data_IF_546843287169
#
_entry.id   IF_546843287169
#
_cell.length_a   1.000
_cell.length_b   1.000
_cell.length_c   1.000
_cell.angle_alpha   90.00
_cell.angle_beta   90.00
_cell.angle_gamma   90.00
#
_symmetry.space_group_name_H-M   'P 1'
#
loop_
_entity.id
_entity.type
_entity.pdbx_description
1 polymer ?
#
# COMPACT_ATOMS: atom_id res chain seq x y z
N UNK A 1 8.42 18.56 -8.37
CA UNK A 1 7.08 18.93 -7.10
C UNK A 1 6.38 20.09 -7.50
N UNK A 2 5.13 19.56 -7.50
CA UNK A 2 3.96 20.74 -7.59
C UNK A 2 3.67 21.22 -6.34
N UNK A 3 3.75 22.36 -6.36
CA UNK A 3 3.61 23.34 -5.18
C UNK A 3 2.50 24.17 -5.92
N UNK A 4 1.12 23.65 -5.29
CA UNK A 4 0.12 24.80 -5.72
C UNK A 4 0.47 26.21 -4.48
N UNK A 5 0.15 27.00 -4.89
CA UNK A 5 0.56 28.46 -4.19
C UNK A 5 -1.28 29.02 -4.28
N UNK A 6 -1.77 29.63 -3.47
CA UNK A 6 -2.43 30.71 -3.13
C UNK A 6 -2.60 31.43 -2.29
N UNK A 7 -2.87 32.96 -2.56
CA UNK A 7 -3.26 33.99 -1.72
C UNK A 7 -4.48 34.02 -1.07
N UNK A 8 -3.93 33.83 -0.08
CA UNK A 8 -4.80 34.46 1.60
C UNK A 8 -4.66 35.29 2.37
N UNK A 9 -5.33 36.40 1.92
CA UNK A 9 -5.30 37.68 2.57
C UNK A 9 -3.91 38.10 2.41
N UNK A 10 -3.62 38.32 1.23
CA UNK A 10 -1.66 38.30 0.25
C UNK A 10 -1.00 38.00 0.69
N UNK A 11 -1.37 37.01 1.72
CA UNK A 11 -0.14 35.51 1.98
C UNK A 11 -0.12 34.39 0.77
N UNK A 12 0.46 34.33 0.57
CA UNK A 12 0.87 32.73 -0.16
C UNK A 12 1.23 31.51 0.35
N UNK A 13 0.33 30.66 0.37
CA UNK A 13 0.49 29.18 1.34
C UNK A 13 0.70 28.52 0.27
N UNK A 14 2.10 28.16 0.24
CA UNK A 14 2.38 27.15 -0.72
C UNK A 14 1.76 25.63 0.00
N UNK A 15 1.04 25.07 -0.60
CA UNK A 15 0.52 23.78 -0.87
C UNK A 15 1.33 23.32 -1.06
N UNK A 16 2.30 22.12 -0.44
CA UNK A 16 3.54 21.47 -0.45
C UNK A 16 3.02 20.25 -0.44
N UNK A 17 2.70 19.78 -0.73
CA UNK A 17 1.96 17.80 -0.32
C UNK A 17 3.09 17.53 0.70
N UNK A 18 2.56 17.35 1.91
CA UNK A 18 3.26 16.38 3.24
C UNK A 18 3.78 15.41 2.97
N UNK A 19 4.87 15.03 2.97
CA UNK A 19 5.77 13.57 2.99
C UNK A 19 4.82 12.55 3.68
N UNK A 20 4.60 11.44 2.93
CA UNK A 20 3.78 10.84 3.92
C UNK A 20 4.44 10.42 5.50
N UNK A 21 3.40 10.17 6.50
CA UNK A 21 4.39 9.62 8.20
C UNK A 21 3.65 8.37 7.90
N UNK A 22 4.81 7.71 8.65
CA UNK A 22 3.97 5.99 9.21
C UNK A 22 2.76 6.16 9.19
N UNK A 23 2.09 7.21 9.64
CA UNK A 23 0.71 6.97 10.24
C UNK A 23 -0.11 6.85 9.03
N UNK A 24 0.17 7.66 8.11
CA UNK A 24 -0.34 7.75 6.88
C UNK A 24 -0.40 6.52 6.22
N UNK A 25 0.50 5.33 6.19
CA UNK A 25 0.43 4.31 5.51
C UNK A 25 -0.26 3.29 6.38
N UNK A 26 -0.18 3.39 7.42
CA UNK A 26 -0.91 2.23 8.29
C UNK A 26 -2.72 2.40 8.05
N UNK A 27 -2.72 4.02 8.34
CA UNK A 27 -4.11 4.61 7.87
C UNK A 27 -4.56 3.97 6.88
N UNK A 28 -4.05 3.98 5.72
CA UNK A 28 -4.43 3.37 3.84
C UNK A 28 -4.18 1.98 3.68
N UNK A 29 -3.57 1.76 4.76
CA UNK A 29 -3.48 -0.38 4.44
C UNK A 29 -4.54 -0.60 5.66
N UNK A 30 -5.30 0.29 6.10
CA UNK A 30 -6.43 -0.24 7.41
C UNK A 30 -7.16 -0.67 6.69
N UNK A 31 -7.89 -0.56 5.28
CA UNK A 31 -8.74 -0.80 4.36
C UNK A 31 -8.41 -2.22 3.62
N UNK A 32 -9.52 -3.28 3.62
CA UNK A 32 -8.91 -4.37 3.12
C UNK A 32 -8.64 -4.31 1.98
N UNK A 33 -9.75 -3.54 1.56
CA UNK A 33 -10.01 -3.55 -0.25
C UNK A 33 -8.38 -2.88 -0.94
N UNK A 34 -8.00 -1.84 -0.29
CA UNK A 34 -6.49 -1.31 -0.86
C UNK A 34 -5.44 -2.26 -0.15
N UNK A 35 -5.38 -2.93 0.53
CA UNK A 35 -4.83 -3.89 0.46
C UNK A 35 -4.40 -5.17 -0.18
N UNK A 36 -5.21 -5.54 -1.13
CA UNK A 36 -5.89 -6.31 -1.91
C UNK A 36 -5.45 -5.67 -3.50
N UNK A 37 -5.56 -4.31 -3.72
CA UNK A 37 -5.01 -3.85 -4.34
C UNK A 37 -3.30 -3.77 -4.49
N UNK A 38 -2.52 -3.30 -3.22
CA UNK A 38 -1.27 -3.33 -3.09
C UNK A 38 -0.62 -4.66 -3.48
N UNK A 39 -1.28 -5.81 -3.23
CA UNK A 39 -1.21 -7.17 -3.64
C UNK A 39 -0.71 -6.99 -5.44
N UNK A 40 -2.21 -7.17 -5.65
CA UNK A 40 -2.18 -7.21 -6.94
C UNK A 40 -0.79 -6.07 -8.07
N UNK A 41 -0.83 -5.10 -7.29
CA UNK A 41 0.15 -3.86 -7.97
C UNK A 41 1.43 -4.13 -7.80
N UNK A 42 1.62 -5.48 -6.75
CA UNK A 42 3.32 -5.70 -6.48
C UNK A 42 3.90 -5.90 -8.16
N UNK A 43 3.08 -5.99 -9.36
CA UNK A 43 3.76 -6.17 -10.81
C UNK A 43 2.97 -4.64 -10.97
N UNK A 44 3.27 -4.38 -12.17
CA UNK A 44 2.74 -2.83 -13.02
C UNK A 44 1.41 -3.66 -14.19
N UNK A 45 0.32 -2.87 -13.66
CA UNK A 45 -0.90 -3.36 -14.23
C UNK A 45 -1.81 -2.17 -14.68
N UNK A 46 -2.66 -1.52 -15.96
CA UNK A 46 -3.56 -1.20 -15.60
C UNK A 46 -4.66 -0.52 -15.16
N UNK A 47 -5.69 0.18 -15.08
CA UNK A 47 -6.57 -0.19 -13.71
C UNK A 47 -7.28 -0.84 -14.64
N UNK A 48 -7.76 -1.25 -15.51
CA UNK A 48 -8.53 -1.90 -15.97
C UNK A 48 -8.86 -3.47 -15.68
N UNK A 49 -7.35 -3.74 -15.17
CA UNK A 49 -6.89 -5.07 -15.22
C UNK A 49 -7.29 -5.18 -13.21
N UNK A 50 -7.44 -4.18 -12.44
CA UNK A 50 -7.58 -4.05 -11.13
C UNK A 50 -9.16 -4.85 -10.89
N UNK A 51 -9.76 -3.93 -11.69
CA UNK A 51 -11.58 -4.10 -11.65
C UNK A 51 -11.61 -5.03 -11.94
N UNK A 52 -11.24 -5.91 -12.85
CA UNK A 52 -11.86 -7.25 -13.39
C UNK A 52 -10.90 -8.37 -12.35
N UNK A 53 -9.81 -8.39 -12.09
CA UNK A 53 -9.55 -8.80 -11.13
C UNK A 53 -9.86 -8.96 -9.43
N UNK A 54 -10.29 -7.98 -9.34
CA UNK A 54 -10.51 -7.60 -7.48
C UNK A 54 -11.76 -7.26 -7.61
N UNK A 55 -13.23 -7.91 -8.84
CA UNK A 55 -14.46 -7.50 -8.73
C UNK A 55 -15.32 -6.63 -8.29
N UNK A 56 -14.36 -5.55 -8.35
CA UNK A 56 -14.64 -4.20 -7.78
C UNK A 56 -14.94 -2.90 -9.11
N UNK A 57 -15.87 -1.99 -8.36
CA UNK A 57 -16.29 -1.35 -9.43
C UNK A 57 -15.28 -0.14 -10.01
N UNK A 58 -15.02 0.82 -10.92
CA UNK A 58 -14.02 1.40 -11.56
C UNK A 58 -13.91 2.79 -10.37
N UNK A 59 -15.36 3.17 -10.44
CA UNK A 59 -15.14 4.20 -9.33
C UNK A 59 -15.20 3.95 -7.35
N UNK A 60 -15.31 2.69 -7.72
CA UNK A 60 -14.27 2.36 -5.61
C UNK A 60 -12.50 2.25 -6.47
N UNK A 61 -12.08 1.51 -7.38
CA UNK A 61 -11.09 1.39 -7.60
C UNK A 61 -10.33 2.82 -7.74
N UNK A 62 -10.84 3.76 -8.62
CA UNK A 62 -10.03 4.98 -8.64
C UNK A 62 -9.98 5.57 -7.51
N UNK A 63 -11.24 5.21 -6.20
CA UNK A 63 -11.03 5.85 -5.13
C UNK A 63 -10.12 5.75 -3.93
N UNK A 64 -10.07 4.46 -3.91
CA UNK A 64 -8.81 3.55 -3.61
C UNK A 64 -7.59 4.04 -3.87
N UNK A 65 -7.17 3.70 -5.42
CA UNK A 65 -6.01 4.41 -6.06
C UNK A 65 -5.71 5.70 -5.79
N UNK A 66 -6.61 6.69 -5.35
CA UNK A 66 -6.39 8.15 -5.20
C UNK A 66 -5.98 8.16 -3.88
N UNK A 67 -6.50 7.73 -3.05
CA UNK A 67 -5.97 7.05 -1.20
C UNK A 67 -4.65 6.62 -1.28
N UNK A 68 -4.12 6.11 -1.87
CA UNK A 68 -2.91 4.93 -2.22
C UNK A 68 -1.53 5.71 -2.61
N UNK A 69 -2.23 6.93 -3.79
CA UNK A 69 -1.27 7.24 -4.38
C UNK A 69 -1.37 8.63 -3.54
N UNK A 70 -1.72 9.02 -2.95
CA UNK A 70 -1.76 10.29 -2.09
C UNK A 70 -0.58 10.37 -0.80
N UNK A 71 -0.51 9.00 -0.72
CA UNK A 71 0.33 8.44 0.84
C UNK A 71 1.68 7.97 0.15
N UNK A 72 1.92 7.38 -1.31
CA UNK A 72 3.18 7.20 -2.13
C UNK A 72 3.30 6.58 -2.08
N UNK A 73 1.67 4.88 -1.59
CA UNK A 73 2.30 3.85 -1.77
C UNK A 73 2.21 3.10 -3.07
N UNK A 74 1.50 4.03 -4.34
CA UNK A 74 1.80 3.57 -5.41
C UNK A 74 1.94 4.38 -6.28
N UNK A 75 2.74 3.86 -6.96
CA UNK A 75 3.62 5.20 -8.79
C UNK A 75 2.62 4.82 -9.65
N UNK A 76 2.70 5.88 -10.20
CA UNK A 76 1.60 5.85 -11.63
C UNK A 76 2.46 6.02 -13.02
N UNK A 77 2.29 5.66 -13.94
CA UNK A 77 2.93 5.75 -15.29
C UNK A 77 2.08 5.74 -16.53
N UNK A 78 2.18 6.96 -17.10
CA UNK A 78 1.44 6.97 -17.91
C UNK A 78 2.24 6.17 -19.31
N UNK A 79 1.51 5.46 -20.48
CA UNK A 79 2.11 5.42 -21.78
C UNK A 79 0.53 4.92 -22.56
N UNK A 80 1.07 6.87 -23.54
CA UNK A 80 0.14 7.10 -24.47
C UNK A 80 -1.19 7.24 -23.94
N UNK A 81 -2.55 6.19 -23.78
CA UNK A 81 -3.83 6.54 -23.25
C UNK A 81 -3.85 6.03 -22.06
N UNK A 82 -3.15 4.95 -21.62
CA UNK A 82 -2.96 3.98 -20.65
C UNK A 82 -2.11 4.26 -19.64
N UNK A 83 -3.12 4.46 -18.13
CA UNK A 83 -2.19 4.72 -17.08
C UNK A 83 -2.02 3.26 -16.59
N UNK A 84 -0.66 3.18 -16.11
CA UNK A 84 -0.82 1.64 -15.41
C UNK A 84 -0.08 2.64 -13.27
N UNK A 85 -0.16 1.48 -12.83
CA UNK A 85 -0.37 1.63 -11.49
C UNK A 85 0.74 0.51 -10.87
N UNK A 86 1.92 0.62 -9.79
CA UNK A 86 2.60 -0.07 -9.20
C UNK A 86 2.78 0.24 -7.83
N UNK A 87 2.77 -0.63 -6.81
CA UNK A 87 3.18 -0.72 -5.79
C UNK A 87 4.50 -0.39 -5.50
N UNK A 88 4.93 1.20 -4.23
CA UNK A 88 5.73 1.11 -4.18
C UNK A 88 6.59 0.50 -3.05
N UNK A 89 7.09 -0.67 -3.21
CA UNK A 89 7.36 -1.27 -1.69
C UNK A 89 7.90 -0.97 -0.90
N UNK A 90 8.98 0.25 -1.06
CA UNK A 90 9.98 1.27 -0.41
C UNK A 90 8.86 1.93 0.86
N UNK A 91 7.77 2.38 0.43
CA UNK A 91 6.83 3.09 0.65
C UNK A 91 6.15 1.99 1.89
N UNK A 92 5.91 0.85 1.50
CA UNK A 92 5.50 0.09 2.27
C UNK A 92 6.56 -0.42 3.70
N UNK A 93 8.19 -0.42 3.63
CA UNK A 93 8.78 -0.53 4.65
C UNK A 93 8.47 -0.16 6.03
N UNK A 94 7.89 1.14 6.59
CA UNK A 94 7.39 1.14 7.79
C UNK A 94 6.75 -0.32 8.61
N UNK A 95 6.21 -0.55 7.76
CA UNK A 95 5.04 -1.93 8.13
C UNK A 95 5.77 -3.43 8.43
N UNK A 96 6.98 -3.29 7.55
CA UNK A 96 7.41 -4.27 7.95
C UNK A 96 8.53 -4.00 8.86
N UNK A 97 9.52 -3.12 9.14
CA UNK A 97 9.85 -2.49 10.54
C UNK A 97 8.98 -2.74 11.53
N UNK A 98 7.95 -2.11 11.54
CA UNK A 98 7.16 -2.80 12.43
C UNK A 98 6.62 -4.08 13.36
N UNK A 99 6.16 -4.86 12.22
CA UNK A 99 5.97 -6.59 12.46
C UNK A 99 7.44 -6.97 12.68
N UNK A 100 8.43 -7.03 12.19
CA UNK A 100 9.68 -7.32 12.96
C UNK A 100 9.86 -7.13 14.81
N UNK A 101 9.12 -6.10 15.15
CA UNK A 101 9.20 -6.28 16.41
C UNK A 101 9.02 -7.56 17.13
N UNK A 102 7.50 -7.92 16.41
CA UNK A 102 6.91 -9.50 16.66
C UNK A 102 7.40 -10.56 16.25
N UNK A 103 8.38 -10.61 15.37
CA UNK A 103 8.90 -11.49 14.54
C UNK A 103 9.55 -12.48 15.24
N UNK A 104 10.20 -12.47 16.25
CA UNK A 104 10.95 -13.22 17.61
C UNK A 104 9.41 -14.36 18.07
N UNK A 105 8.69 -13.74 18.20
CA UNK A 105 7.25 -14.27 18.99
C UNK A 105 6.98 -15.23 17.83
N UNK A 106 6.48 -15.07 16.43
CA UNK A 106 6.46 -15.70 15.76
C UNK A 106 7.46 -16.70 15.17
N UNK A 107 8.15 -16.80 14.84
CA UNK A 107 9.15 -17.29 15.21
C UNK A 107 9.04 -18.85 15.88
N UNK A 108 8.87 -18.11 17.20
CA UNK A 108 9.09 -19.31 18.62
C UNK A 108 7.55 -19.47 18.08
N UNK A 109 6.59 -19.71 17.86
CA UNK A 109 5.60 -20.09 17.19
C UNK A 109 5.46 -21.03 16.10
N UNK A 110 5.81 -20.71 14.90
CA UNK A 110 5.88 -21.84 14.30
C UNK A 110 7.00 -22.65 14.84
N UNK A 111 8.33 -22.61 15.20
CA UNK A 111 8.93 -23.81 15.75
C UNK A 111 8.13 -24.39 16.57
N UNK A 112 7.75 -24.40 17.23
CA UNK A 112 6.46 -25.08 18.43
C UNK A 112 5.77 -25.85 17.25
N UNK A 113 5.02 -25.14 16.66
CA UNK A 113 4.14 -26.11 15.48
C UNK A 113 4.72 -27.19 14.71
N UNK A 114 5.93 -26.65 14.22
CA UNK A 114 6.79 -27.37 13.33
C UNK A 114 6.99 -28.82 14.56
N UNK A 115 7.50 -28.61 15.20
CA UNK A 115 7.78 -29.74 16.52
C UNK A 115 6.70 -30.65 16.98
N UNK A 116 5.43 -29.94 17.12
CA UNK A 116 4.40 -30.83 17.16
C UNK A 116 3.99 -31.68 15.96
N UNK A 117 3.87 -31.15 15.15
CA UNK A 117 3.56 -31.82 13.59
C UNK A 117 4.94 -33.32 13.56
N UNK A 118 6.12 -32.82 13.74
CA UNK A 118 7.16 -33.95 13.40
C UNK A 118 7.02 -35.29 14.64
N UNK A 119 6.03 -34.54 16.00
CA UNK A 119 6.21 -35.33 16.95
C UNK A 119 5.33 -36.30 16.66
N UNK A 120 4.04 -35.88 15.87
CA UNK A 120 2.98 -36.47 15.58
C UNK A 120 2.99 -37.57 14.54
N UNK A 121 4.30 -37.15 13.68
CA UNK A 121 4.71 -38.00 12.72
C UNK A 121 5.09 -39.21 13.10
N UNK A 122 6.32 -39.16 14.21
CA UNK A 122 7.13 -39.66 14.72
C UNK A 122 6.42 -41.24 15.37
N UNK A 123 4.72 -40.57 16.35
CA UNK A 123 4.46 -41.70 16.74
C UNK A 123 3.69 -42.97 16.34
#
# INVERSE_FOLDING_TARGET
MQVLTYSVLGIYIAFVPRAATTSDVFNAIAEARRRDILAFLVDERPVNDIVDALELSQPSVSKHLKVLRDVGLVNVRRDGRQIFYRTNAEAIRPLHEWTQTFERFWRHQLIRVKQRAESQRSG
#
